data_IF_702948432683
#
_entry.id   IF_702948432683
#
_cell.length_a   1.000
_cell.length_b   1.000
_cell.length_c   1.000
_cell.angle_alpha   90.00
_cell.angle_beta   90.00
_cell.angle_gamma   90.00
#
_symmetry.space_group_name_H-M   'P 1'
#
loop_
_entity.id
_entity.type
_entity.pdbx_description
1 polymer ?
#
# COMPACT_ATOMS: atom_id res chain seq x y z
N UNK A 1 6.17 29.54 5.24
CA UNK A 1 6.80 28.38 4.98
C UNK A 1 6.11 27.04 5.05
N UNK A 2 5.52 26.52 4.56
CA UNK A 2 4.57 25.12 4.22
C UNK A 2 5.32 24.06 4.71
N UNK A 3 5.32 23.31 5.68
CA UNK A 3 6.10 22.21 5.71
C UNK A 3 5.65 21.30 4.99
N UNK A 4 6.66 20.39 4.85
CA UNK A 4 6.52 19.16 3.32
C UNK A 4 5.73 18.05 3.95
N UNK A 5 4.41 17.84 3.08
CA UNK A 5 3.46 17.19 3.64
C UNK A 5 4.33 15.63 3.04
N UNK A 6 4.38 14.13 3.53
CA UNK A 6 4.67 12.94 3.61
C UNK A 6 4.13 11.91 3.61
N UNK A 7 3.82 11.14 2.69
CA UNK A 7 2.92 10.12 2.79
C UNK A 7 3.60 9.03 3.31
N UNK A 8 3.34 8.04 4.22
CA UNK A 8 4.06 6.76 4.69
C UNK A 8 2.85 5.59 4.52
N UNK A 9 2.89 4.58 3.38
CA UNK A 9 1.99 3.64 3.49
C UNK A 9 2.70 2.04 3.47
N UNK A 10 2.35 1.15 4.16
CA UNK A 10 2.35 -0.15 4.21
C UNK A 10 1.38 -1.06 3.60
N UNK A 11 1.73 -2.19 2.55
CA UNK A 11 0.65 -2.52 2.13
C UNK A 11 -0.35 -2.34 1.53
N UNK A 12 -1.35 -2.13 1.75
CA UNK A 12 -2.66 -1.93 1.31
C UNK A 12 -2.71 -0.52 1.40
N UNK A 13 -2.37 0.08 2.43
CA UNK A 13 -2.09 1.44 3.13
C UNK A 13 -1.27 2.49 1.63
N UNK A 14 -0.43 1.73 0.85
CA UNK A 14 0.11 1.89 -0.14
C UNK A 14 -0.76 2.47 -1.17
N UNK A 15 -1.91 1.41 -1.45
CA UNK A 15 -2.56 1.72 -2.37
C UNK A 15 -3.90 2.79 -1.97
N UNK A 16 -4.29 3.03 -1.41
CA UNK A 16 -4.89 4.50 -0.79
C UNK A 16 -4.18 5.54 -0.73
N UNK A 17 -2.73 6.00 -0.72
CA UNK A 17 -1.86 6.96 -0.29
C UNK A 17 -1.39 7.32 -1.97
N UNK A 18 -1.38 5.69 -2.76
CA UNK A 18 -1.23 6.00 -4.39
C UNK A 18 -2.10 6.80 -5.23
N UNK A 19 -3.75 6.58 -4.60
CA UNK A 19 -4.72 7.81 -5.43
C UNK A 19 -4.92 8.98 -5.16
N UNK A 20 -4.65 9.41 -3.82
CA UNK A 20 -4.43 11.22 -4.00
C UNK A 20 -2.94 11.30 -4.24
N UNK A 21 -2.12 10.69 -4.65
CA UNK A 21 -0.75 11.07 -5.02
C UNK A 21 -0.84 11.48 -6.19
N UNK A 22 -1.78 10.66 -7.08
CA UNK A 22 -1.73 10.76 -8.63
C UNK A 22 -3.06 11.70 -8.66
N UNK A 23 -3.80 11.92 -8.18
CA UNK A 23 -4.89 13.14 -8.10
C UNK A 23 -4.57 14.20 -8.25
N UNK A 24 -3.64 14.74 -7.25
CA UNK A 24 -3.21 16.07 -6.71
C UNK A 24 -1.75 16.01 -6.48
N UNK A 25 -1.04 16.14 -7.93
CA UNK A 25 1.02 16.30 -8.38
C UNK A 25 1.11 17.31 -7.05
N UNK A 26 0.45 17.98 -6.19
CA UNK A 26 0.93 18.74 -5.25
C UNK A 26 0.95 18.88 -4.06
N UNK A 27 -0.37 17.57 -3.34
CA UNK A 27 -0.46 17.09 -1.81
C UNK A 27 0.80 17.07 -0.97
N UNK A 28 1.30 15.78 -2.05
CA UNK A 28 2.91 15.17 -1.41
C UNK A 28 4.06 15.79 -1.81
N UNK A 29 4.88 16.11 -1.05
CA UNK A 29 6.62 15.86 -1.33
C UNK A 29 7.09 14.56 -2.05
N UNK A 30 6.76 13.53 -0.93
CA UNK A 30 7.28 12.11 -1.25
C UNK A 30 6.26 11.70 -0.51
N UNK A 31 6.40 10.28 -0.72
CA UNK A 31 5.59 9.09 -0.35
C UNK A 31 6.50 7.56 -0.44
N UNK A 32 6.30 7.31 0.79
CA UNK A 32 6.91 6.04 1.09
C UNK A 32 5.99 4.98 0.96
N UNK A 33 6.72 4.24 0.09
CA UNK A 33 5.66 2.92 -0.41
C UNK A 33 6.30 0.71 0.29
N UNK A 34 5.58 0.78 1.40
CA UNK A 34 6.08 -0.44 2.21
C UNK A 34 5.67 -1.72 2.01
N UNK A 35 6.48 -2.43 0.99
CA UNK A 35 5.59 -3.66 0.70
C UNK A 35 4.81 -3.22 -0.37
N UNK A 36 4.05 -2.62 -1.69
CA UNK A 36 2.85 -2.42 -1.99
C UNK A 36 1.99 -3.27 -2.69
N UNK A 37 0.72 -4.05 -2.04
CA UNK A 37 0.13 -4.78 -2.97
C UNK A 37 -0.96 -4.14 -4.16
N UNK A 38 -0.20 -3.59 -5.05
CA UNK A 38 -0.69 -3.23 -6.65
C UNK A 38 -1.49 -4.69 -7.59
N UNK A 39 -0.90 -5.78 -7.11
CA UNK A 39 -1.36 -7.00 -8.22
C UNK A 39 -2.17 -8.12 -6.71
N UNK A 40 -3.11 -8.79 -7.77
CA UNK A 40 -3.53 -9.99 -7.12
C UNK A 40 -2.48 -11.42 -7.28
N UNK A 41 -1.47 -10.84 -7.49
CA UNK A 41 -1.05 -12.53 -7.91
C UNK A 41 -1.73 -13.42 -9.26
N UNK A 42 -2.00 -12.80 -10.11
CA UNK A 42 -2.53 -13.14 -11.10
C UNK A 42 -0.80 -13.35 -12.36
N UNK A 43 0.01 -12.53 -12.59
CA UNK A 43 1.14 -12.20 -13.10
C UNK A 43 2.36 -13.82 -12.34
N UNK A 44 2.24 -13.28 -10.70
CA UNK A 44 3.41 -14.30 -10.46
C UNK A 44 2.79 -15.63 -10.42
N UNK A 45 1.00 -16.22 -10.61
CA UNK A 45 0.60 -17.65 -11.32
C UNK A 45 0.76 -17.84 -12.96
N UNK A 46 0.54 -16.80 -13.56
CA UNK A 46 0.96 -16.75 -14.92
C UNK A 46 2.38 -17.19 -15.03
N UNK A 47 3.29 -16.42 -14.47
CA UNK A 47 4.96 -17.05 -14.71
C UNK A 47 5.25 -18.71 -14.22
N UNK A 48 4.49 -18.79 -12.97
CA UNK A 48 4.22 -20.44 -12.49
C UNK A 48 3.75 -21.12 -13.33
N UNK A 49 2.85 -20.74 -13.56
CA UNK A 49 2.17 -21.56 -15.25
C UNK A 49 3.17 -21.58 -16.37
N UNK A 50 3.81 -21.39 -16.53
CA UNK A 50 4.54 -20.70 -17.70
C UNK A 50 6.10 -21.44 -17.74
N UNK A 51 6.37 -21.93 -16.03
CA UNK A 51 7.49 -22.49 -15.73
C UNK A 51 6.91 -24.19 -15.52
N UNK A 52 5.57 -24.53 -15.50
CA UNK A 52 4.98 -25.97 -15.45
C UNK A 52 4.71 -25.96 -14.20
N UNK A 53 4.45 -25.26 -13.00
CA UNK A 53 4.63 -25.69 -11.79
C UNK A 53 3.08 -25.75 -12.11
N UNK A 54 2.01 -26.56 -10.94
CA UNK A 54 0.76 -27.02 -11.23
C UNK A 54 -0.20 -25.85 -10.29
N UNK A 55 -0.97 -25.50 -10.57
CA UNK A 55 -2.04 -24.34 -9.57
C UNK A 55 -2.58 -25.18 -8.50
N UNK A 56 -2.83 -25.85 -8.58
CA UNK A 56 -3.49 -26.78 -7.28
C UNK A 56 -2.54 -26.41 -6.01
N UNK A 57 -3.28 -25.97 -5.37
CA UNK A 57 -2.57 -25.33 -3.78
C UNK A 57 -2.01 -24.19 -3.70
N UNK A 58 -1.28 -23.93 -4.44
CA UNK A 58 -0.71 -22.03 -4.64
C UNK A 58 -1.84 -21.12 -4.37
N UNK A 59 -2.85 -21.34 -5.04
CA UNK A 59 -4.10 -19.96 -4.80
C UNK A 59 -4.65 -20.16 -3.20
N UNK A 60 -4.64 -21.48 -2.75
CA UNK A 60 -5.00 -21.21 -1.28
C UNK A 60 -3.73 -20.73 -0.34
N UNK A 61 -2.41 -21.35 -0.54
CA UNK A 61 -1.31 -20.97 0.06
C UNK A 61 -0.61 -19.66 0.08
N UNK A 62 -0.98 -18.94 -0.96
CA UNK A 62 -0.78 -17.32 -1.09
C UNK A 62 -1.50 -16.50 -0.91
N UNK A 63 -2.98 -16.65 -1.02
CA UNK A 63 -4.14 -15.37 -0.71
C UNK A 63 -3.84 -15.65 1.17
N UNK A 64 -4.13 -14.32 1.70
CA UNK A 64 -3.77 -14.34 2.90
C UNK A 64 -5.66 -14.12 3.22
N UNK A 65 -6.73 -13.56 2.40
CA UNK A 65 -7.82 -13.49 2.79
C UNK A 65 -8.31 -14.68 3.15
N UNK A 66 -8.16 -16.13 2.55
CA UNK A 66 -8.89 -17.09 3.03
C UNK A 66 -8.32 -17.77 4.84
N UNK A 67 -6.68 -17.57 4.94
CA UNK A 67 -6.72 -17.88 6.56
C UNK A 67 -7.50 -16.92 6.94
N UNK A 68 -7.27 -14.87 6.91
CA UNK A 68 -8.30 -14.62 7.43
C UNK A 68 -10.12 -14.57 7.54
N UNK A 69 -10.23 -15.14 6.65
CA UNK A 69 -11.29 -16.07 6.41
C UNK A 69 -11.90 -16.55 7.78
N UNK A 70 -11.13 -17.83 7.54
CA UNK A 70 -10.91 -19.29 8.97
C UNK A 70 -10.59 -19.02 9.86
N UNK A 71 -9.92 -17.47 10.17
CA UNK A 71 -9.24 -17.22 11.34
C UNK A 71 -9.81 -17.30 12.49
N UNK A 72 -9.57 -17.73 13.90
CA UNK A 72 -10.35 -17.66 15.80
C UNK A 72 -10.17 -16.09 15.61
N UNK A 73 -11.60 -15.92 15.65
CA UNK A 73 -11.51 -14.14 16.13
C UNK A 73 -11.90 -13.76 17.42
N UNK A 74 -12.65 -14.90 17.96
CA UNK A 74 -13.37 -15.08 19.32
C UNK A 74 -12.95 -16.05 20.58
N UNK A 75 -12.80 -15.18 21.89
CA UNK A 75 -11.79 -16.04 22.87
C UNK A 75 -12.60 -15.71 24.42
N UNK A 76 -12.70 -16.69 25.46
CA UNK A 76 -13.64 -16.41 26.16
C UNK A 76 -13.08 -15.52 27.24
N UNK A 77 -11.65 -14.94 26.76
CA UNK A 77 -11.14 -14.48 28.30
C UNK A 77 -10.02 -13.52 27.12
N UNK A 78 -9.40 -11.91 27.54
CA UNK A 78 -8.25 -11.33 27.03
C UNK A 78 -6.87 -12.40 27.31
N UNK A 79 -6.87 -13.11 28.79
CA UNK A 79 -5.88 -14.14 28.76
C UNK A 79 -5.43 -14.98 28.01
N UNK A 80 -7.19 -15.82 27.74
CA UNK A 80 -7.07 -16.86 26.67
C UNK A 80 -6.55 -16.09 25.42
N UNK A 81 -6.86 -15.16 24.56
CA UNK A 81 -6.84 -14.14 23.57
C UNK A 81 -4.92 -14.59 23.17
N UNK A 82 -4.61 -13.78 24.38
CA UNK A 82 -3.39 -13.28 24.49
C UNK A 82 -2.49 -14.72 24.61
N UNK A 83 -2.65 -15.62 25.41
CA UNK A 83 -2.06 -16.91 24.80
C UNK A 83 -2.07 -17.25 23.74
N UNK A 84 -3.13 -17.25 23.27
CA UNK A 84 -3.16 -17.92 21.66
C UNK A 84 -2.82 -17.19 20.31
N UNK A 85 -2.30 -15.32 20.53
CA UNK A 85 -1.85 -15.03 19.53
C UNK A 85 -0.27 -14.83 19.76
N UNK A 86 0.08 -15.05 21.44
CA UNK A 86 1.30 -15.35 21.26
C UNK A 86 2.02 -16.63 20.89
N UNK A 87 1.30 -17.77 20.78
CA UNK A 87 1.65 -19.11 20.13
C UNK A 87 1.57 -19.21 18.62
N UNK A 88 0.58 -17.95 17.99
CA UNK A 88 0.57 -18.13 16.80
C UNK A 88 1.54 -17.37 15.83
N UNK A 89 1.88 -18.71 14.87
CA UNK A 89 3.25 -18.22 14.13
C UNK A 89 2.81 -16.90 13.33
N UNK A 90 1.42 -16.12 13.40
CA UNK A 90 1.76 -15.03 12.54
C UNK A 90 1.84 -13.73 13.47
N UNK A 91 1.47 -14.04 14.91
CA UNK A 91 1.84 -12.24 16.07
C UNK A 91 3.67 -12.79 16.51
N UNK A 92 3.73 -14.19 16.49
CA UNK A 92 5.13 -14.79 17.49
C UNK A 92 6.28 -14.04 16.50
N UNK A 93 6.21 -13.90 15.25
CA UNK A 93 7.17 -13.19 14.41
C UNK A 93 7.01 -11.37 14.45
N UNK A 94 6.16 -10.51 15.11
CA UNK A 94 6.27 -9.56 15.46
C UNK A 94 7.26 -9.02 16.35
N UNK A 95 7.89 -7.66 16.36
CA UNK A 95 8.68 -6.95 17.01
C UNK A 95 8.47 -7.22 18.63
N UNK A 96 8.44 -7.18 19.93
CA UNK A 96 8.06 -7.51 21.16
C UNK A 96 7.29 -6.16 21.22
N UNK A 97 7.82 -5.26 21.25
CA UNK A 97 6.72 -3.76 20.95
C UNK A 97 6.12 -3.68 20.27
N UNK A 98 5.89 -4.08 18.99
CA UNK A 98 4.54 -4.18 18.41
C UNK A 98 3.95 -5.29 18.86
N UNK A 99 4.28 -6.48 19.23
CA UNK A 99 3.09 -7.46 19.94
C UNK A 99 2.27 -6.68 21.20
N UNK A 100 2.84 -6.11 22.08
CA UNK A 100 2.39 -5.55 22.84
C UNK A 100 1.38 -4.33 22.67
N UNK A 101 1.82 -3.67 21.47
CA UNK A 101 0.40 -2.88 21.19
C UNK A 101 -0.63 -3.46 20.28
N UNK A 102 -0.51 -4.78 19.50
CA UNK A 102 -1.34 -5.47 19.04
C UNK A 102 -2.49 -6.30 19.71
N UNK A 103 -1.76 -6.72 21.29
CA UNK A 103 -2.83 -7.24 21.89
C UNK A 103 -3.57 -7.06 22.83
N UNK A 104 -2.77 -5.11 22.79
CA UNK A 104 -3.52 -4.04 23.94
C UNK A 104 -4.97 -3.52 22.69
N UNK A 105 -4.77 -3.60 21.55
CA UNK A 105 -5.65 -2.68 20.54
C UNK A 105 -6.34 -3.84 19.34
N UNK A 106 -5.92 -4.72 19.28
CA UNK A 106 -6.80 -5.68 18.40
C UNK A 106 -7.56 -6.13 19.02
N UNK A 107 -8.01 -6.53 20.14
CA UNK A 107 -8.80 -6.95 21.03
C UNK A 107 -10.34 -6.30 21.29
N UNK A 108 -11.78 -6.54 21.45
CA UNK A 108 -12.64 -5.54 21.76
C UNK A 108 -13.34 -6.45 22.72
N UNK A 109 -13.49 -5.60 24.08
CA UNK A 109 -14.48 -6.18 25.17
C UNK A 109 -16.02 -6.47 24.57
N UNK A 110 -16.46 -7.98 25.20
CA UNK A 110 -18.05 -8.03 24.84
C UNK A 110 -18.54 -8.06 26.16
N UNK A 111 -20.10 -8.21 26.38
CA UNK A 111 -21.09 -7.83 27.50
C UNK A 111 -21.05 -8.84 27.75
N UNK A 112 -20.47 -10.06 27.72
CA UNK A 112 -20.66 -11.58 28.38
C UNK A 112 -18.85 -11.95 29.06
N UNK A 113 -18.23 -10.97 28.82
CA UNK A 113 -16.87 -11.12 29.56
C UNK A 113 -15.95 -11.72 28.36
N UNK A 114 -15.98 -12.38 27.18
CA UNK A 114 -15.57 -12.17 26.31
C UNK A 114 -14.77 -11.40 25.05
N UNK A 115 -13.89 -11.77 24.52
CA UNK A 115 -13.23 -11.28 23.46
C UNK A 115 -12.92 -11.17 22.23
N UNK A 116 -12.95 -10.40 21.03
CA UNK A 116 -13.02 -10.38 19.77
C UNK A 116 -12.10 -9.35 19.38
N UNK A 117 -11.73 -10.17 17.88
CA UNK A 117 -10.68 -9.21 17.29
C UNK A 117 -11.76 -7.86 16.94
N UNK A 118 -11.12 -6.23 17.34
CA UNK A 118 -11.46 -5.64 16.94
C UNK A 118 -12.14 -5.08 15.37
N UNK A 119 -11.54 -5.50 14.70
CA UNK A 119 -11.75 -5.54 13.36
C UNK A 119 -12.49 -6.61 12.46
N UNK A 120 -13.93 -6.48 12.39
CA UNK A 120 -14.54 -7.91 12.10
C UNK A 120 -13.31 -8.49 11.15
N UNK A 121 -13.52 -10.14 11.04
CA UNK A 121 -13.21 -10.62 10.32
C UNK A 121 -13.63 -10.84 8.69
N UNK A 122 -14.96 -10.79 8.45
CA UNK A 122 -15.37 -10.71 7.37
C UNK A 122 -14.93 -9.28 6.58
N UNK A 123 -14.69 -8.06 7.38
CA UNK A 123 -14.15 -6.87 7.27
C UNK A 123 -12.95 -7.07 6.61
N UNK A 124 -12.22 -7.80 7.48
CA UNK A 124 -10.80 -7.93 6.90
C UNK A 124 -10.10 -9.04 5.63
N UNK A 125 -11.58 -10.04 5.43
CA UNK A 125 -11.28 -10.54 4.05
C UNK A 125 -11.59 -10.32 2.89
N UNK A 126 -12.80 -9.38 3.16
CA UNK A 126 -12.71 -8.50 2.38
C UNK A 126 -12.18 -7.12 1.71
N UNK A 127 -11.11 -7.06 2.45
CA UNK A 127 -9.80 -6.25 1.95
C UNK A 127 -9.01 -6.76 0.67
N UNK A 128 -9.03 -8.50 0.93
CA UNK A 128 -8.50 -9.33 0.02
C UNK A 128 -9.16 -9.85 -1.00
N UNK A 129 -10.14 -10.21 -0.79
CA UNK A 129 -11.25 -10.57 -2.30
C UNK A 129 -12.68 -10.30 -2.09
N UNK A 130 -13.38 -10.53 -3.30
CA UNK A 130 -14.54 -10.76 -3.12
C UNK A 130 -15.34 -11.58 -3.58
N UNK A 131 -16.47 -12.54 -3.78
CA UNK A 131 -17.02 -13.38 -4.13
C UNK A 131 -17.61 -13.27 -5.60
N UNK A 132 -17.25 -14.19 -6.44
CA UNK A 132 -17.75 -14.39 -7.88
C UNK A 132 -18.68 -15.32 -8.51
N UNK A 133 -19.73 -15.68 -8.65
CA UNK A 133 -20.67 -14.21 -8.80
C UNK A 133 -21.27 -14.26 -7.57
N UNK A 134 -21.76 -12.88 -7.53
CA UNK A 134 -22.12 -11.81 -5.95
C UNK A 134 -22.41 -13.25 -5.07
N UNK A 135 -22.27 -12.82 -3.74
CA UNK A 135 -23.50 -13.89 -3.24
C UNK A 135 -24.75 -13.00 -3.16
N UNK A 136 -25.52 -14.34 -2.98
CA UNK A 136 -27.35 -14.08 -3.27
C UNK A 136 -27.63 -12.70 -2.36
N UNK A 137 -28.13 -11.23 -2.13
CA UNK A 137 -28.58 -10.06 -1.33
C UNK A 137 -27.62 -9.72 -0.87
N UNK A 138 -26.33 -9.64 -2.14
CA UNK A 138 -25.14 -8.55 -1.70
C UNK A 138 -25.49 -7.82 -2.61
N UNK A 139 -25.07 -6.78 -2.90
CA UNK A 139 -25.01 -5.64 -4.14
C UNK A 139 -23.74 -6.31 -4.62
N UNK A 140 -23.88 -5.83 -6.26
CA UNK A 140 -23.02 -5.99 -6.83
C UNK A 140 -22.12 -5.00 -7.28
N UNK A 141 -20.79 -4.97 -7.02
CA UNK A 141 -20.36 -3.76 -6.99
C UNK A 141 -20.22 -3.25 -8.49
N UNK A 142 -19.40 -1.85 -9.12
CA UNK A 142 -19.65 -1.11 -10.25
C UNK A 142 -18.43 -1.88 -11.27
N UNK A 143 -17.69 -2.51 -10.39
CA UNK A 143 -16.14 -2.91 -10.92
C UNK A 143 -16.67 -4.57 -11.45
N UNK A 144 -17.80 -5.22 -10.82
CA UNK A 144 -17.88 -6.66 -11.18
C UNK A 144 -17.83 -6.60 -12.71
N UNK A 145 -19.08 -6.46 -13.47
CA UNK A 145 -18.92 -6.55 -14.47
C UNK A 145 -17.77 -5.79 -15.60
N UNK A 146 -17.12 -4.96 -15.34
CA UNK A 146 -15.82 -4.65 -16.12
C UNK A 146 -14.54 -4.63 -15.98
N UNK A 147 -14.60 -5.30 -14.76
CA UNK A 147 -12.93 -5.86 -13.91
C UNK A 147 -12.04 -6.85 -15.29
N UNK A 148 -10.57 -6.22 -14.62
CA UNK A 148 -10.07 -6.86 -16.16
C UNK A 148 -9.70 -8.28 -15.16
N UNK A 149 -8.97 -9.07 -16.69
CA UNK A 149 -8.80 -10.42 -16.19
C UNK A 149 -7.66 -10.57 -14.68
N UNK A 150 -6.84 -9.41 -14.72
CA UNK A 150 -5.98 -9.75 -13.80
C UNK A 150 -6.54 -9.15 -12.46
N UNK A 151 -7.89 -9.38 -12.06
CA UNK A 151 -8.83 -9.13 -10.96
C UNK A 151 -8.50 -10.28 -10.38
N UNK A 152 -8.66 -11.68 -11.45
CA UNK A 152 -8.72 -12.76 -10.31
C UNK A 152 -8.06 -12.89 -9.51
N UNK A 153 -8.23 -13.27 -8.49
CA UNK A 153 -7.63 -13.90 -6.96
C UNK A 153 -7.79 -15.58 -6.80
N UNK A 154 -9.04 -15.89 -7.30
CA UNK A 154 -8.80 -17.59 -6.86
C UNK A 154 -9.99 -17.93 -8.12
N UNK A 155 -10.18 -19.43 -8.00
CA UNK A 155 -11.63 -19.63 -8.44
C UNK A 155 -12.67 -19.04 -8.27
N UNK A 156 -13.61 -18.59 -7.71
CA UNK A 156 -14.77 -18.01 -6.91
C UNK A 156 -14.84 -16.23 -6.72
N UNK A 157 -13.53 -15.98 -6.63
CA UNK A 157 -12.69 -14.62 -5.97
C UNK A 157 -12.07 -13.82 -6.63
N UNK A 158 -12.45 -12.24 -6.45
CA UNK A 158 -11.56 -11.19 -7.29
C UNK A 158 -11.75 -10.01 -7.02
N UNK A 159 -10.72 -9.18 -7.26
CA UNK A 159 -10.59 -7.76 -6.77
C UNK A 159 -9.90 -7.02 -7.58
N UNK A 160 -10.95 -5.67 -7.80
CA UNK A 160 -10.20 -4.72 -8.98
C UNK A 160 -9.29 -3.59 -9.22
N UNK A 161 -9.68 -3.42 -7.46
CA UNK A 161 -9.14 -2.12 -7.14
C UNK A 161 -7.38 -2.16 -7.65
N UNK A 162 -6.32 -3.21 -7.12
CA UNK A 162 -5.22 -3.25 -7.86
C UNK A 162 -4.60 -3.08 -9.21
N UNK A 163 -5.46 -3.82 -10.02
CA UNK A 163 -5.67 -3.47 -11.52
C UNK A 163 -5.83 -1.59 -12.07
N UNK A 164 -6.30 -1.13 -11.29
CA UNK A 164 -7.05 0.36 -11.44
C UNK A 164 -5.93 0.93 -11.08
N UNK A 165 -5.50 0.95 -9.42
CA UNK A 165 -4.25 1.79 -9.46
C UNK A 165 -2.96 1.76 -10.05
N UNK A 166 -2.29 0.79 -11.02
CA UNK A 166 -1.67 0.36 -11.61
C UNK A 166 -1.64 1.70 -12.85
N UNK A 167 -2.85 1.88 -13.01
CA UNK A 167 -2.67 2.91 -14.67
C UNK A 167 -2.15 4.14 -13.92
N UNK A 168 -2.70 4.56 -13.02
CA UNK A 168 -2.13 5.84 -12.15
C UNK A 168 -0.72 6.29 -11.81
N UNK A 169 0.25 5.31 -11.82
CA UNK A 169 1.84 4.76 -11.21
C UNK A 169 2.37 6.37 -12.41
N UNK A 170 2.18 6.21 -13.90
CA UNK A 170 3.06 7.36 -14.24
C UNK A 170 2.82 8.42 -14.06
N UNK A 171 1.56 9.09 -13.91
CA UNK A 171 1.17 10.39 -13.23
C UNK A 171 1.79 10.74 -11.81
N UNK A 172 2.57 9.79 -10.65
CA UNK A 172 2.95 10.23 -9.60
C UNK A 172 4.27 11.23 -9.72
N UNK A 173 3.53 12.46 -9.49
CA UNK A 173 4.59 13.67 -9.25
C UNK A 173 5.48 14.00 -8.56
N UNK A 174 5.56 13.21 -7.35
CA UNK A 174 6.36 13.36 -5.80
C UNK A 174 7.17 12.56 -5.69
N UNK A 175 8.39 12.45 -5.10
CA UNK A 175 9.77 11.47 -4.81
C UNK A 175 8.87 10.92 -3.94
N UNK A 176 9.00 8.90 -4.66
CA UNK A 176 8.84 8.10 -4.15
C UNK A 176 9.97 7.07 -3.77
N UNK A 177 9.39 6.52 -2.22
CA UNK A 177 10.64 5.65 -2.04
C UNK A 177 9.85 4.13 -1.93
N UNK A 178 10.08 3.13 -2.57
CA UNK A 178 9.49 2.30 -2.73
C UNK A 178 10.83 1.24 -1.36
N UNK A 179 9.79 0.54 -0.53
CA UNK A 179 10.41 -0.30 0.64
C UNK A 179 10.22 -1.34 0.62
N UNK A 180 11.54 -2.64 0.22
CA UNK A 180 11.05 -3.60 0.21
C UNK A 180 11.31 -4.55 1.36
N UNK A 181 10.91 -6.10 1.64
CA UNK A 181 11.85 -7.27 2.37
C UNK A 181 13.01 -7.40 1.65
N UNK A 182 13.90 -8.04 2.19
CA UNK A 182 14.79 -8.73 1.51
C UNK A 182 15.23 -10.25 1.49
N UNK A 183 13.92 -10.71 2.17
CA UNK A 183 12.98 -11.87 1.81
C UNK A 183 13.23 -12.60 0.30
N UNK A 184 13.93 -13.46 -0.03
CA UNK A 184 13.94 -14.07 -1.13
C UNK A 184 12.64 -14.86 -1.68
N UNK A 185 12.30 -15.32 -0.84
CA UNK A 185 10.64 -16.81 -0.51
C UNK A 185 9.42 -15.25 -0.72
N UNK A 186 9.76 -14.08 -0.65
CA UNK A 186 8.90 -13.27 -1.35
C UNK A 186 8.32 -13.00 -1.93
N UNK A 187 7.02 -13.58 -2.03
CA UNK A 187 5.70 -13.23 -3.65
C UNK A 187 5.72 -11.84 -3.56
N UNK A 188 5.72 -10.71 -2.79
CA UNK A 188 5.57 -9.46 -2.79
C UNK A 188 6.74 -8.35 -3.27
N UNK A 189 7.67 -9.17 -3.39
CA UNK A 189 8.68 -8.43 -3.72
C UNK A 189 10.18 -9.17 -4.60
N UNK A 190 9.36 -9.56 -5.31
CA UNK A 190 10.08 -10.37 -6.69
C UNK A 190 10.51 -9.28 -7.57
N UNK A 191 11.31 -9.35 -8.15
CA UNK A 191 12.41 -8.52 -9.54
C UNK A 191 11.05 -8.59 -10.67
N UNK A 192 10.56 -9.20 -10.68
CA UNK A 192 9.06 -9.13 -11.62
C UNK A 192 8.23 -8.32 -11.61
N UNK A 193 7.85 -8.43 -10.45
CA UNK A 193 6.91 -7.28 -9.75
C UNK A 193 7.13 -6.26 -9.52
N UNK A 194 8.44 -5.98 -8.55
CA UNK A 194 9.06 -4.41 -8.81
C UNK A 194 9.23 -3.93 -9.98
N UNK A 195 9.64 -4.22 -10.84
CA UNK A 195 9.99 -3.93 -11.94
C UNK A 195 8.72 -3.33 -12.84
N UNK A 196 7.58 -4.13 -13.05
CA UNK A 196 6.21 -3.67 -13.51
C UNK A 196 6.07 -2.56 -12.43
N UNK A 197 6.15 -2.13 -11.37
CA UNK A 197 5.71 -1.23 -10.92
C UNK A 197 6.08 0.18 -10.35
N UNK A 198 7.68 -0.21 -9.90
CA UNK A 198 8.45 0.72 -10.10
C UNK A 198 8.58 1.71 -11.53
N UNK A 199 9.24 0.62 -12.41
CA UNK A 199 9.39 1.09 -13.37
C UNK A 199 8.56 1.59 -14.39
N UNK A 200 7.06 1.64 -13.87
CA UNK A 200 6.09 2.67 -14.31
C UNK A 200 5.80 3.51 -13.73
N UNK A 201 6.47 3.97 -12.60
CA UNK A 201 5.99 5.02 -11.53
C UNK A 201 6.71 6.69 -12.03
N UNK A 202 5.84 7.16 -12.34
CA UNK A 202 6.21 8.68 -12.69
C UNK A 202 7.03 9.10 -14.21
N UNK A 203 6.63 7.83 -14.73
CA UNK A 203 7.04 7.86 -16.32
C UNK A 203 6.22 8.54 -17.54
N UNK A 204 4.87 8.55 -16.94
CA UNK A 204 4.49 8.67 -18.12
C UNK A 204 4.28 10.36 -17.79
N UNK A 205 2.51 11.03 -18.79
CA UNK A 205 2.09 12.23 -18.47
C UNK A 205 1.78 12.59 -17.00
N UNK A 206 2.32 13.88 -16.63
CA UNK A 206 2.14 14.76 -15.03
C UNK A 206 3.20 13.71 -14.17
N UNK A 207 4.03 12.88 -14.73
CA UNK A 207 4.77 11.83 -13.51
C UNK A 207 6.27 12.77 -13.67
N UNK A 208 6.90 12.54 -12.84
CA UNK A 208 8.06 13.25 -12.06
C UNK A 208 9.24 12.73 -12.94
N UNK A 209 9.20 11.23 -13.91
CA UNK A 209 10.51 10.81 -14.72
C UNK A 209 11.39 9.88 -14.05
N UNK A 210 10.31 9.24 -12.98
CA UNK A 210 10.95 7.77 -12.58
C UNK A 210 12.18 7.74 -11.82
N UNK A 211 13.02 6.62 -11.69
CA UNK A 211 14.09 6.32 -11.36
C UNK A 211 14.47 6.90 -12.21
N UNK A 212 15.13 7.09 -13.56
CA UNK A 212 15.93 7.73 -14.61
C UNK A 212 16.09 8.86 -13.94
N UNK A 213 15.05 10.34 -13.68
CA UNK A 213 15.58 10.94 -12.90
C UNK A 213 15.68 11.18 -11.46
N UNK A 214 15.87 10.03 -10.74
CA UNK A 214 16.10 9.94 -9.49
C UNK A 214 15.00 9.83 -8.50
N UNK A 215 14.10 10.22 -8.97
CA UNK A 215 12.89 10.54 -8.63
C UNK A 215 11.87 9.54 -7.25
N UNK A 216 12.36 8.32 -8.16
CA UNK A 216 11.89 7.00 -7.53
C UNK A 216 13.39 6.39 -6.93
N UNK A 217 13.02 5.54 -5.88
CA UNK A 217 14.09 4.84 -5.37
C UNK A 217 13.37 3.44 -4.73
N UNK A 218 14.21 2.58 -4.61
CA UNK A 218 13.85 1.23 -3.98
C UNK A 218 15.24 1.49 -2.81
N UNK A 219 15.05 0.45 -1.38
CA UNK A 219 15.47 -0.05 -0.07
C UNK A 219 14.72 -1.36 -0.13
N UNK A 220 15.56 -1.82 0.79
CA UNK A 220 15.19 -3.25 1.35
C UNK A 220 15.85 -2.97 2.95
N UNK A 221 14.78 -3.81 3.62
CA UNK A 221 14.74 -4.07 5.25
C UNK A 221 15.29 -5.60 4.99
N UNK A 222 16.53 -5.64 5.94
CA UNK A 222 16.72 -7.00 6.41
C UNK A 222 15.48 -7.89 7.24
N UNK A 223 14.67 -7.81 6.80
CA UNK A 223 12.82 -8.71 7.11
C UNK A 223 12.73 -9.85 6.50
N UNK A 224 12.45 -11.00 7.51
CA UNK A 224 11.66 -11.83 6.31
C UNK A 224 9.89 -11.60 6.79
N UNK A 225 9.79 -11.18 5.96
CA UNK A 225 7.99 -11.25 5.60
C UNK A 225 7.84 -10.02 4.94
N UNK A 226 6.22 -9.79 4.85
CA UNK A 226 5.65 -8.61 4.39
C UNK A 226 5.49 -7.50 5.10
N UNK A 227 5.22 -7.52 6.54
CA UNK A 227 4.91 -6.46 7.67
C UNK A 227 6.12 -5.55 7.94
N UNK A 228 6.63 -5.22 7.20
CA UNK A 228 8.12 -4.96 7.57
C UNK A 228 7.89 -4.02 8.78
N UNK A 229 7.21 -2.52 9.10
CA UNK A 229 7.05 -2.25 10.87
C UNK A 229 6.82 -2.57 11.33
N UNK A 230 6.12 -4.05 11.49
CA UNK A 230 5.16 -4.86 12.69
C UNK A 230 6.42 -6.47 13.07
N UNK A 231 7.24 -6.05 11.70
CA UNK A 231 8.46 -7.37 11.93
C UNK A 231 10.19 -6.77 12.23
N UNK A 232 10.54 -5.50 11.62
CA UNK A 232 11.56 -4.96 12.27
C UNK A 232 11.59 -3.71 12.00
N UNK A 233 10.38 -3.09 12.98
CA UNK A 233 10.33 -1.75 12.42
C UNK A 233 11.54 -0.35 13.26
N UNK A 234 13.13 -0.52 14.09
CA UNK A 234 13.84 -0.37 13.62
C UNK A 234 14.57 -0.02 12.30
N UNK A 235 14.61 -0.60 11.99
CA UNK A 235 15.49 -1.17 10.56
C UNK A 235 14.51 -0.35 9.29
N UNK A 236 13.26 -0.72 9.38
CA UNK A 236 12.19 -0.05 8.85
C UNK A 236 12.42 1.55 8.69
N UNK A 237 12.29 1.96 10.30
CA UNK A 237 12.29 3.58 10.27
C UNK A 237 13.87 4.33 9.63
N UNK A 238 14.68 3.14 10.26
CA UNK A 238 16.07 3.70 9.74
C UNK A 238 16.16 3.76 8.04
N UNK A 239 15.55 3.25 7.52
CA UNK A 239 16.08 3.05 5.82
C UNK A 239 15.02 4.57 5.52
N UNK A 240 13.54 4.06 6.07
CA UNK A 240 13.00 5.72 5.58
C UNK A 240 13.40 7.11 6.44
N UNK A 241 14.10 6.92 7.12
CA UNK A 241 14.52 8.45 8.02
C UNK A 241 15.85 8.71 7.16
N UNK A 242 16.57 7.52 6.64
CA UNK A 242 17.81 7.85 5.62
C UNK A 242 17.23 8.52 4.43
N UNK A 243 16.30 8.05 3.86
CA UNK A 243 16.15 8.80 1.93
C UNK A 243 15.26 9.96 2.75
N UNK A 244 14.19 10.45 3.99
CA UNK A 244 13.38 11.48 3.62
C UNK A 244 14.96 12.34 4.45
N UNK A 245 16.36 12.56 5.35
CA UNK A 245 16.93 12.88 5.47
C UNK A 245 18.01 13.50 4.47
N UNK A 246 18.65 12.50 3.75
CA UNK A 246 19.30 12.48 2.42
C UNK A 246 19.14 12.92 1.20
N UNK A 247 17.50 12.56 0.82
CA UNK A 247 17.52 12.35 -0.50
C UNK A 247 16.09 13.47 -0.50
N UNK A 248 14.74 13.53 -0.03
CA UNK A 248 13.76 14.62 -0.09
C UNK A 248 14.03 15.78 0.73
N UNK A 249 14.57 16.33 1.31
CA UNK A 249 15.35 17.27 2.38
C UNK A 249 15.84 17.81 1.59
N UNK A 250 16.67 17.80 0.97
CA UNK A 250 17.55 18.45 0.37
C UNK A 250 16.87 18.79 -1.16
N UNK A 251 15.86 17.75 -1.72
CA UNK A 251 15.37 18.39 -2.65
C UNK A 251 14.36 19.34 -2.58
N UNK A 252 13.60 19.69 -1.51
CA UNK A 252 12.55 20.40 -0.71
C UNK A 252 13.34 21.88 -0.63
N UNK A 253 14.31 21.82 0.15
CA UNK A 253 14.88 22.63 0.77
C UNK A 253 15.24 23.92 -0.87
N UNK A 254 15.66 22.72 -2.05
CA UNK A 254 16.19 23.28 -3.04
C UNK A 254 14.44 24.39 -3.39
N UNK A 255 13.37 23.15 -3.71
CA UNK A 255 12.46 23.55 -4.08
C UNK A 255 11.87 25.02 -3.51
N UNK A 256 11.72 24.68 -2.07
CA UNK A 256 11.56 26.18 -1.41
C UNK A 256 12.42 27.64 -1.29
N UNK A 257 13.69 27.22 -1.84
CA UNK A 257 14.47 28.31 -1.96
C UNK A 257 14.01 29.14 -3.28
N UNK A 258 13.59 28.15 -4.34
CA UNK A 258 13.33 28.79 -5.52
C UNK A 258 11.88 29.25 -5.16
N UNK A 259 10.94 28.63 -4.73
CA UNK A 259 9.49 29.33 -4.28
C UNK A 259 9.75 30.84 -3.69
N UNK A 260 10.60 30.98 -2.76
CA UNK A 260 11.02 32.05 -2.16
C UNK A 260 11.83 33.15 -3.13
N UNK A 261 11.77 33.19 -3.96
CA UNK A 261 12.82 34.20 -5.36
C UNK A 261 11.04 34.45 -6.44
N UNK A 262 9.85 33.70 -6.09
CA UNK A 262 8.91 33.65 -7.20
C UNK A 262 8.25 35.26 -6.30
N UNK A 263 7.88 35.67 -7.16
CA UNK A 263 6.82 36.94 -6.61
C UNK A 263 5.39 35.91 -5.58
N UNK A 264 5.02 36.66 -4.80
CA UNK A 264 4.05 36.71 -4.27
C UNK A 264 2.76 36.28 -4.84
N UNK A 265 1.98 35.42 -4.75
CA UNK A 265 0.59 35.09 -5.79
C UNK A 265 0.06 35.31 -4.41
N UNK A 266 -1.13 36.95 -4.59
CA UNK A 266 -2.64 37.36 -4.22
C UNK A 266 -3.62 36.66 -4.32
N UNK A 267 -3.72 35.40 -3.37
CA UNK A 267 -4.85 34.54 -3.43
C UNK A 267 -6.22 34.99 -3.56
N UNK A 268 -6.11 36.49 -2.86
CA UNK A 268 -7.65 37.34 -2.86
C UNK A 268 -7.82 37.85 -3.77
N UNK A 269 -6.73 38.63 -4.67
CA UNK A 269 -7.15 39.80 -5.76
C UNK A 269 -6.42 38.90 -7.26
N UNK A 270 -7.94 38.59 -7.94
CA UNK A 270 -7.72 38.27 -9.48
C UNK A 270 -7.09 39.78 -9.93
N UNK A 271 -5.39 39.34 -11.05
CA UNK A 271 -4.93 39.85 -11.54
C UNK A 271 -5.60 40.91 -12.42
N UNK A 272 -5.18 42.09 -12.79
CA UNK A 272 -5.65 43.23 -14.25
C UNK A 272 -5.63 42.32 -15.36
N UNK A 273 -4.10 41.90 -15.44
CA UNK A 273 -3.69 41.35 -16.70
C UNK A 273 -4.72 39.70 -16.98
N UNK A 274 -4.80 39.65 -15.66
CA UNK A 274 -5.77 38.11 -16.22
C UNK A 274 -6.92 38.43 -16.22
N UNK A 275 -7.91 39.52 -16.30
CA UNK A 275 -9.10 40.13 -16.17
C UNK A 275 -9.15 40.59 -17.97
N UNK A 276 -8.08 41.29 -18.47
CA UNK A 276 -7.93 41.87 -19.64
C UNK A 276 -7.78 40.91 -20.80
N UNK A 277 -6.98 39.53 -20.21
CA UNK A 277 -6.52 38.29 -20.79
C UNK A 277 -8.08 37.51 -21.13
N UNK A 278 -8.97 37.70 -20.45
CA UNK A 278 -10.41 36.43 -20.89
C UNK A 278 -11.35 37.56 -21.43
N UNK A 279 -11.18 39.06 -21.03
CA UNK A 279 -12.13 39.76 -21.62
C UNK A 279 -12.14 40.01 -23.20
N UNK A 280 -10.87 38.78 -23.41
CA UNK A 280 -10.86 39.20 -25.13
C UNK A 280 -11.22 38.03 -25.95
N UNK A 281 -11.80 36.71 -24.54
CA UNK A 281 -12.21 35.64 -25.27
C UNK A 281 -13.44 35.45 -25.68
#
# INVERSE_FOLDING_TARGET
MTLPLIGIGQSWGCVHLLLPAAWHPRIFQGIVLMEPVLETGYHHLEELKALGVPEHGLVRSTNMGFSVALMRDRWESREVAERHMRKSKYYSQFDPRVLAQTLRYELRDMPDGSVMLATPRYQQAQLFMRTAPPMKGYPVGEDYATRAPESFIAPGFYRGEPAKIKEYLPGIHCKTLYVWTADDKSMLSTESYRSRIVGKTGTGLGGAGGEGTGQVKEMFVAAEGHALPFLEPRGTAGVVARWLGEELKPSWEREEAQRKKEPYIDAITVPREWVERISKL
#
